data_IF_349389585774
#
_entry.id   IF_349389585774
#
_cell.length_a   1.000
_cell.length_b   1.000
_cell.length_c   1.000
_cell.angle_alpha   90.00
_cell.angle_beta   90.00
_cell.angle_gamma   90.00
#
_symmetry.space_group_name_H-M   'P 1'
#
loop_
_entity.id
_entity.type
_entity.pdbx_description
1 polymer ?
#
# COMPACT_ATOMS: atom_id res chain seq x y z
N UNK A 1 4.19 104.66 -13.60
CA UNK A 1 5.28 103.26 -13.32
C UNK A 1 4.89 102.15 -12.34
N UNK A 2 5.56 101.26 -12.11
CA UNK A 2 4.40 100.46 -11.24
C UNK A 2 4.33 100.46 -9.64
N UNK A 3 3.73 100.01 -9.32
CA UNK A 3 3.84 99.87 -8.12
C UNK A 3 4.22 98.18 -7.56
N UNK A 4 5.28 97.92 -6.95
CA UNK A 4 5.92 96.10 -6.56
C UNK A 4 4.90 96.43 -5.24
N UNK A 5 4.07 94.97 -5.49
CA UNK A 5 2.89 94.10 -4.07
C UNK A 5 4.25 93.25 -3.42
N UNK A 6 4.10 93.76 -1.79
CA UNK A 6 4.77 92.21 -1.11
C UNK A 6 3.73 91.52 -0.45
N UNK A 7 4.40 90.32 0.03
CA UNK A 7 4.00 88.97 1.01
C UNK A 7 2.69 88.28 0.64
N UNK A 8 2.85 87.47 0.48
CA UNK A 8 1.85 86.09 0.54
C UNK A 8 1.72 85.78 2.42
N UNK A 9 0.97 85.48 2.79
CA UNK A 9 0.29 84.51 3.66
C UNK A 9 -0.44 83.37 2.98
N UNK A 10 0.04 82.02 3.24
CA UNK A 10 -0.45 80.82 2.44
C UNK A 10 -2.06 80.37 3.52
N UNK A 11 -2.17 79.36 2.14
CA UNK A 11 -3.36 78.67 2.33
C UNK A 11 -2.89 76.98 2.83
N UNK A 12 -3.30 76.75 3.74
CA UNK A 12 -3.78 74.81 4.30
C UNK A 12 -4.58 74.50 2.79
N UNK A 13 -4.46 73.14 2.50
CA UNK A 13 -4.87 72.04 3.42
C UNK A 13 -4.90 70.40 2.77
N UNK A 14 -4.65 69.40 3.50
CA UNK A 14 -4.78 68.08 3.28
C UNK A 14 -3.04 67.18 2.98
N UNK A 15 -2.91 66.71 4.21
CA UNK A 15 -3.16 65.01 4.33
C UNK A 15 -3.36 64.14 5.30
N UNK A 16 -4.17 63.59 5.03
CA UNK A 16 -4.63 61.85 6.00
C UNK A 16 -3.66 61.38 6.55
N UNK A 17 -4.02 61.07 7.98
CA UNK A 17 -3.14 60.17 8.73
C UNK A 17 -3.96 58.65 8.39
N UNK A 18 -3.24 57.67 8.61
CA UNK A 18 -4.07 56.00 8.28
C UNK A 18 -4.00 55.33 9.57
N UNK A 19 -4.85 54.75 10.36
CA UNK A 19 -4.30 54.11 11.90
C UNK A 19 -4.07 52.49 11.66
N UNK A 20 -3.36 51.70 13.02
CA UNK A 20 -2.43 51.00 12.64
C UNK A 20 -3.04 49.32 12.12
N UNK A 21 -2.28 48.70 11.90
CA UNK A 21 -3.15 46.89 11.64
C UNK A 21 -1.97 46.36 12.39
N UNK A 22 -1.73 45.63 13.32
CA UNK A 22 -1.27 44.31 14.38
C UNK A 22 -0.94 43.40 13.18
N UNK A 23 -0.20 42.14 13.32
CA UNK A 23 0.02 41.28 11.98
C UNK A 23 -1.13 40.12 12.38
N UNK A 24 -2.06 40.03 11.66
CA UNK A 24 -3.17 38.79 11.37
C UNK A 24 -2.18 37.97 11.06
N UNK A 25 -2.05 37.08 12.31
CA UNK A 25 -1.12 35.68 11.52
C UNK A 25 -3.05 35.19 10.92
N UNK A 26 -2.78 35.09 9.40
CA UNK A 26 -3.50 34.12 8.76
C UNK A 26 -3.25 32.51 9.41
N UNK A 27 -4.44 31.94 9.54
CA UNK A 27 -4.31 30.10 9.79
C UNK A 27 -3.54 29.78 8.54
N UNK A 28 -2.58 29.33 8.85
CA UNK A 28 -1.95 28.19 7.78
C UNK A 28 -3.08 27.25 7.33
N UNK A 29 -3.14 26.79 6.16
CA UNK A 29 -4.07 25.83 5.64
C UNK A 29 -3.38 24.99 6.03
N UNK A 30 -4.40 23.97 6.47
CA UNK A 30 -4.10 22.44 7.14
C UNK A 30 -3.86 21.51 5.98
N UNK A 31 -2.66 21.35 5.79
CA UNK A 31 -2.15 20.35 4.86
C UNK A 31 -3.36 19.38 4.61
N UNK A 32 -3.33 19.33 3.56
CA UNK A 32 -4.65 17.90 3.40
C UNK A 32 -4.37 16.53 3.81
N UNK A 33 -4.95 16.39 4.50
CA UNK A 33 -4.98 15.02 5.24
C UNK A 33 -4.99 14.31 3.96
N UNK A 34 -3.59 13.80 3.30
CA UNK A 34 -3.43 12.39 2.38
C UNK A 34 -4.02 11.16 2.99
N UNK A 35 -4.68 10.86 2.24
CA UNK A 35 -5.57 9.51 2.12
C UNK A 35 -4.58 8.23 2.69
N UNK A 36 -4.85 7.75 3.77
CA UNK A 36 -4.12 6.54 4.21
C UNK A 36 -3.24 5.47 3.41
N UNK A 37 -2.29 5.26 3.25
CA UNK A 37 -1.85 4.44 2.29
C UNK A 37 -1.58 2.88 2.92
N UNK A 38 -2.36 2.09 2.20
CA UNK A 38 -1.86 0.63 2.39
C UNK A 38 -0.89 0.12 1.62
N UNK A 39 -0.06 -1.22 2.40
CA UNK A 39 0.89 -1.96 1.50
C UNK A 39 0.37 -3.58 1.97
N UNK A 40 0.19 -4.10 0.72
CA UNK A 40 0.09 -6.02 0.89
C UNK A 40 1.71 -5.96 0.25
N UNK A 41 2.47 -7.00 0.89
CA UNK A 41 3.55 -8.04 0.03
C UNK A 41 3.35 -9.38 0.17
N UNK A 42 3.71 -9.92 -1.03
CA UNK A 42 3.16 -11.25 -1.16
C UNK A 42 4.60 -12.42 -1.06
N UNK A 43 5.08 -13.25 -0.68
CA UNK A 43 6.28 -13.53 -0.77
C UNK A 43 6.14 -15.12 -0.90
N UNK A 44 5.64 -15.85 -2.19
CA UNK A 44 5.33 -16.96 -2.83
C UNK A 44 6.51 -17.90 -3.16
N UNK A 45 6.70 -19.06 -3.46
CA UNK A 45 7.54 -19.96 -4.54
C UNK A 45 8.52 -19.34 -5.54
N UNK A 46 8.09 -18.67 -5.73
CA UNK A 46 8.51 -17.84 -7.30
C UNK A 46 9.11 -16.59 -7.10
N UNK A 47 7.98 -16.00 -6.71
CA UNK A 47 7.79 -14.30 -6.89
C UNK A 47 7.71 -13.51 -5.58
N UNK A 48 8.20 -12.40 -5.50
CA UNK A 48 7.99 -11.67 -4.79
C UNK A 48 7.06 -10.25 -5.59
N UNK A 49 5.95 -10.05 -4.57
CA UNK A 49 5.26 -8.72 -5.34
C UNK A 49 5.45 -7.98 -3.97
N UNK A 50 4.55 -6.94 -4.06
CA UNK A 50 4.07 -5.74 -3.43
C UNK A 50 3.22 -4.90 -4.08
N UNK A 51 2.41 -4.27 -3.44
CA UNK A 51 1.50 -3.07 -3.68
C UNK A 51 1.67 -1.88 -2.64
N UNK A 52 1.31 -1.12 -3.24
CA UNK A 52 1.20 0.11 -2.22
C UNK A 52 0.27 1.09 -2.97
N UNK A 53 -1.24 1.66 -1.92
CA UNK A 53 -2.17 1.91 -2.64
C UNK A 53 -3.16 3.30 -2.02
N UNK A 54 -3.98 3.77 -2.29
CA UNK A 54 -4.55 4.36 -1.55
C UNK A 54 -6.75 3.93 -1.83
N UNK A 55 -7.02 4.14 -0.90
CA UNK A 55 -8.42 3.75 -0.98
C UNK A 55 -9.08 4.84 -1.96
N UNK A 56 -9.37 4.33 -3.28
CA UNK A 56 -10.85 5.35 -3.87
C UNK A 56 -12.21 4.00 -4.44
N UNK A 57 -13.07 5.37 -3.97
CA UNK A 57 -14.28 5.03 -4.04
C UNK A 57 -14.35 3.11 -3.60
N UNK A 58 -15.04 2.42 -4.08
CA UNK A 58 -14.83 1.01 -3.73
C UNK A 58 -13.93 0.07 -3.98
N UNK A 59 -12.67 0.49 -4.72
CA UNK A 59 -11.20 0.23 -5.15
C UNK A 59 -10.40 0.98 -4.18
N UNK A 60 -9.21 0.19 -4.91
CA UNK A 60 -7.52 0.92 -5.11
C UNK A 60 -7.00 1.50 -5.87
N UNK A 61 -6.52 2.51 -6.06
CA UNK A 61 -5.66 3.37 -7.04
C UNK A 61 -4.27 2.77 -5.91
N UNK A 62 -3.39 2.26 -7.32
CA UNK A 62 -2.20 1.78 -6.83
C UNK A 62 -1.25 2.68 -7.14
N UNK A 63 -0.28 3.25 -6.13
CA UNK A 63 0.29 4.57 -6.41
C UNK A 63 1.75 3.68 -6.00
N UNK A 64 2.21 2.98 -6.31
CA UNK A 64 3.65 1.95 -6.14
C UNK A 64 3.21 0.46 -6.04
N UNK A 65 4.06 -0.21 -6.87
CA UNK A 65 4.07 -1.53 -7.20
C UNK A 65 5.90 -1.95 -7.03
N UNK A 66 5.52 -3.29 -6.81
CA UNK A 66 7.30 -4.31 -6.91
C UNK A 66 6.81 -5.32 -7.23
N UNK A 67 7.39 -6.68 -8.42
CA UNK A 67 7.13 -7.58 -8.76
C UNK A 67 9.06 -8.53 -9.23
N UNK A 68 9.54 -9.37 -8.66
CA UNK A 68 10.35 -10.04 -8.65
C UNK A 68 10.26 -11.20 -8.75
N UNK A 69 10.62 -11.89 -9.68
CA UNK A 69 11.20 -13.89 -9.49
C UNK A 69 12.27 -13.77 -8.88
N UNK A 70 12.01 -14.55 -7.62
CA UNK A 70 13.31 -14.76 -6.54
C UNK A 70 13.57 -16.01 -6.52
N UNK A 71 12.67 -17.39 -6.94
CA UNK A 71 12.60 -18.48 -6.92
C UNK A 71 13.03 -19.08 -5.75
N UNK A 72 12.25 -18.74 -4.57
CA UNK A 72 12.53 -18.97 -3.39
C UNK A 72 12.47 -20.48 -3.22
N UNK A 73 11.38 -21.23 -3.36
CA UNK A 73 11.19 -22.81 -3.47
C UNK A 73 12.66 -23.64 -4.42
N UNK A 74 13.49 -23.00 -5.12
CA UNK A 74 14.28 -23.46 -6.42
C UNK A 74 15.03 -24.48 -5.15
N UNK A 75 14.71 -25.69 -5.86
CA UNK A 75 15.63 -27.02 -4.65
C UNK A 75 15.05 -27.50 -3.37
N UNK A 76 13.67 -26.79 -2.82
CA UNK A 76 12.58 -27.38 -1.91
C UNK A 76 12.19 -28.79 -2.13
N UNK A 77 11.41 -29.06 -3.27
CA UNK A 77 11.23 -30.40 -3.24
C UNK A 77 12.14 -31.50 -3.49
N UNK A 78 13.28 -31.13 -3.22
CA UNK A 78 14.86 -32.33 -3.43
C UNK A 78 15.11 -32.39 -1.57
N UNK A 79 15.35 -30.88 -1.13
CA UNK A 79 15.84 -30.97 -0.01
C UNK A 79 15.26 -30.82 1.18
N UNK A 80 13.93 -30.27 1.05
CA UNK A 80 13.40 -29.94 2.08
C UNK A 80 13.68 -28.15 2.94
N UNK A 81 14.74 -27.56 2.18
CA UNK A 81 15.15 -26.60 2.65
C UNK A 81 15.36 -25.64 1.50
N UNK A 82 15.40 -23.90 2.36
CA UNK A 82 15.27 -22.88 1.27
C UNK A 82 16.88 -22.54 1.07
N UNK A 83 17.37 -22.87 -0.35
CA UNK A 83 19.14 -22.96 -0.50
C UNK A 83 19.54 -21.16 -0.16
N UNK A 84 20.85 -21.58 -0.06
CA UNK A 84 21.35 -20.00 0.59
C UNK A 84 21.17 -18.87 -0.66
N UNK A 85 21.48 -19.40 -1.90
CA UNK A 85 21.62 -18.87 -2.75
C UNK A 85 20.30 -17.65 -2.68
N UNK A 86 18.96 -18.82 -3.08
CA UNK A 86 17.84 -18.34 -3.04
C UNK A 86 16.78 -17.35 -1.98
N UNK A 87 17.66 -17.72 -0.70
CA UNK A 87 17.52 -16.85 0.61
C UNK A 87 18.24 -15.16 0.13
N UNK A 88 19.06 -15.46 -0.08
CA UNK A 88 20.34 -13.87 -0.27
C UNK A 88 19.53 -13.30 -1.39
N UNK A 89 18.75 -13.90 -2.68
CA UNK A 89 18.11 -13.20 -3.91
C UNK A 89 17.10 -12.76 -3.11
N UNK A 90 15.95 -13.17 -2.07
CA UNK A 90 14.88 -12.70 -1.96
C UNK A 90 15.03 -11.75 -0.61
N UNK A 91 15.87 -11.59 -0.02
CA UNK A 91 16.09 -10.75 0.60
C UNK A 91 16.91 -9.48 0.52
N UNK A 92 17.30 -9.43 -0.83
CA UNK A 92 17.82 -8.33 -1.74
C UNK A 92 16.53 -7.49 -2.43
N UNK A 93 15.97 -9.09 -2.96
CA UNK A 93 14.08 -8.13 -2.94
C UNK A 93 12.87 -7.50 -2.20
N UNK A 94 13.60 -7.89 -0.75
CA UNK A 94 12.37 -7.24 0.22
C UNK A 94 12.95 -6.10 0.88
N UNK A 95 14.83 -5.86 0.41
CA UNK A 95 15.11 -4.22 0.56
C UNK A 95 14.66 -3.25 -0.29
N UNK A 96 14.74 -3.54 -1.41
CA UNK A 96 13.63 -2.70 -2.37
C UNK A 96 12.66 -2.58 -1.64
N UNK A 97 11.79 -3.31 -1.37
CA UNK A 97 10.35 -3.69 -0.70
C UNK A 97 10.52 -2.40 0.45
N UNK A 98 11.26 -2.67 1.42
CA UNK A 98 11.56 -1.91 2.67
C UNK A 98 11.79 -0.36 2.06
N UNK A 99 12.53 -0.23 1.43
CA UNK A 99 13.02 1.24 0.44
C UNK A 99 11.31 2.29 0.23
N UNK A 100 10.81 1.24 -0.70
CA UNK A 100 9.65 1.65 -1.21
C UNK A 100 8.60 2.12 0.23
N UNK A 101 8.46 1.14 1.19
CA UNK A 101 7.38 1.22 1.99
C UNK A 101 7.93 2.51 2.83
N UNK A 102 9.40 2.54 3.24
CA UNK A 102 9.66 3.75 4.07
C UNK A 102 9.56 5.23 2.91
N UNK A 103 9.66 5.17 1.90
CA UNK A 103 9.66 6.07 0.95
C UNK A 103 8.28 6.64 1.24
N UNK A 104 7.28 6.00 1.06
CA UNK A 104 5.78 6.38 1.24
C UNK A 104 5.26 6.90 2.52
N UNK A 105 6.25 6.29 3.37
CA UNK A 105 5.78 6.20 4.60
C UNK A 105 4.62 5.69 4.96
N UNK A 106 4.44 4.33 4.70
CA UNK A 106 3.52 3.60 5.21
C UNK A 106 2.91 2.72 6.36
N UNK A 107 1.80 3.40 6.93
CA UNK A 107 1.81 2.48 8.22
C UNK A 107 0.92 1.51 8.14
N UNK A 108 0.10 1.23 7.38
CA UNK A 108 -0.63 -0.25 7.35
C UNK A 108 -0.36 -0.72 6.29
N UNK A 109 0.48 -1.71 6.88
CA UNK A 109 0.51 -2.94 6.00
C UNK A 109 0.42 -4.71 6.26
N UNK A 110 0.45 -5.59 5.31
CA UNK A 110 0.53 -6.77 5.52
C UNK A 110 1.27 -7.61 4.57
N UNK A 111 2.22 -8.15 5.44
CA UNK A 111 3.37 -8.86 4.98
C UNK A 111 3.35 -10.48 5.08
N UNK A 112 3.27 -11.29 3.74
CA UNK A 112 2.93 -12.71 3.97
C UNK A 112 3.90 -13.57 3.33
N UNK A 113 4.17 -14.92 3.50
CA UNK A 113 4.93 -15.82 2.75
C UNK A 113 3.80 -16.69 3.10
N UNK A 114 4.32 -17.49 2.05
CA UNK A 114 2.89 -18.55 1.67
C UNK A 114 4.43 -19.82 1.55
N UNK A 115 3.73 -20.70 0.18
CA UNK A 115 3.88 -22.11 0.66
C UNK A 115 5.38 -22.69 0.65
N UNK A 116 6.30 -21.96 -0.22
CA UNK A 116 7.84 -22.02 -0.31
C UNK A 116 8.40 -22.02 1.40
N UNK A 117 7.94 -20.73 2.16
CA UNK A 117 7.98 -20.82 3.91
C UNK A 117 7.50 -22.05 4.75
N UNK A 118 6.32 -21.84 4.25
CA UNK A 118 5.21 -23.38 5.34
C UNK A 118 5.97 -24.13 5.08
N UNK A 119 6.52 -24.55 3.88
CA UNK A 119 7.00 -26.08 3.47
C UNK A 119 8.41 -26.56 4.03
N UNK A 120 9.90 -25.37 4.46
CA UNK A 120 10.67 -25.45 4.55
C UNK A 120 11.30 -26.00 5.84
N UNK A 121 11.66 -26.51 6.01
CA UNK A 121 12.29 -26.89 7.10
C UNK A 121 13.52 -25.84 8.09
N UNK A 122 13.68 -24.78 7.29
CA UNK A 122 14.36 -23.61 7.64
C UNK A 122 13.94 -22.39 7.34
N UNK A 123 12.54 -22.84 7.38
CA UNK A 123 11.64 -21.09 7.74
C UNK A 123 12.11 -20.48 8.26
N UNK A 124 11.74 -20.83 9.82
CA UNK A 124 11.99 -19.93 10.97
C UNK A 124 13.42 -19.03 11.09
N UNK A 125 14.47 -19.51 10.69
CA UNK A 125 15.81 -19.00 10.17
C UNK A 125 16.12 -18.09 9.14
N UNK A 126 15.17 -18.33 8.03
CA UNK A 126 14.84 -17.30 6.83
C UNK A 126 13.93 -16.20 7.28
N UNK A 127 12.94 -16.18 7.91
CA UNK A 127 12.48 -15.13 8.91
C UNK A 127 12.91 -14.47 9.45
N UNK A 128 13.87 -15.02 10.71
CA UNK A 128 14.97 -14.13 11.44
C UNK A 128 15.24 -13.45 10.87
N UNK A 129 16.04 -14.12 9.59
CA UNK A 129 17.01 -13.06 8.56
C UNK A 129 16.58 -12.05 8.56
N UNK A 130 15.49 -12.16 7.78
CA UNK A 130 14.34 -11.19 6.83
C UNK A 130 14.48 -9.86 7.47
N UNK A 131 13.93 -10.53 9.34
CA UNK A 131 13.93 -9.00 9.60
C UNK A 131 14.76 -8.48 10.25
N UNK A 132 15.87 -9.16 10.64
CA UNK A 132 17.38 -8.56 11.14
C UNK A 132 18.01 -7.84 9.83
N UNK A 133 17.76 -8.33 8.84
CA UNK A 133 18.55 -7.33 7.46
C UNK A 133 17.92 -6.14 7.32
N UNK A 134 16.61 -6.48 6.83
CA UNK A 134 15.06 -5.21 6.31
C UNK A 134 14.23 -4.75 6.92
N UNK A 135 14.34 -5.31 8.66
CA UNK A 135 12.75 -4.85 9.53
C UNK A 135 12.12 -5.21 9.10
N UNK A 136 11.35 -5.95 7.93
CA UNK A 136 10.33 -6.57 7.53
C UNK A 136 9.89 -7.60 8.46
N UNK A 137 8.55 -7.79 9.20
CA UNK A 137 8.02 -8.97 9.94
C UNK A 137 7.30 -9.54 8.27
N UNK A 138 7.76 -10.79 8.38
CA UNK A 138 6.42 -11.38 7.50
C UNK A 138 5.88 -12.62 8.50
N UNK A 139 4.35 -12.76 7.96
CA UNK A 139 3.75 -13.97 8.67
C UNK A 139 3.57 -14.66 7.48
N UNK A 140 3.68 -15.96 8.19
CA UNK A 140 3.74 -17.53 7.28
C UNK A 140 1.93 -17.67 7.83
N UNK A 141 1.30 -17.41 6.05
CA UNK A 141 -0.46 -18.04 6.40
C UNK A 141 -0.28 -19.46 5.68
N UNK A 142 -1.43 -19.54 6.57
CA UNK A 142 -2.14 -20.94 5.95
C UNK A 142 -2.37 -21.32 4.84
N UNK A 143 -2.61 -22.03 3.89
CA UNK A 143 -3.22 -22.36 3.19
C UNK A 143 -4.82 -21.85 2.66
N UNK A 144 -5.60 -22.18 4.04
CA UNK A 144 -6.85 -21.64 4.05
C UNK A 144 -6.75 -20.26 4.37
N UNK A 145 -6.10 -19.36 4.64
CA UNK A 145 -5.47 -17.79 4.66
C UNK A 145 -5.61 -17.33 3.24
N UNK A 146 -4.44 -17.68 2.68
CA UNK A 146 -4.16 -17.35 1.52
C UNK A 146 -5.55 -17.83 0.34
N UNK A 147 -6.34 -19.05 0.65
CA UNK A 147 -7.59 -19.26 -0.38
C UNK A 147 -8.34 -18.00 -0.03
N UNK A 148 -8.72 -18.07 0.83
CA UNK A 148 -9.78 -17.00 1.38
C UNK A 148 -9.34 -15.56 1.31
N UNK A 149 -8.19 -15.10 1.27
CA UNK A 149 -7.78 -13.86 0.57
C UNK A 149 -8.31 -13.88 -0.77
N UNK A 150 -7.41 -14.94 -1.70
CA UNK A 150 -7.80 -15.09 -3.13
C UNK A 150 -8.93 -14.96 -3.60
N UNK A 151 -9.93 -15.71 -2.90
CA UNK A 151 -11.96 -15.39 -2.79
C UNK A 151 -11.87 -14.08 -2.64
N UNK A 152 -11.37 -13.54 -1.81
CA UNK A 152 -12.04 -11.81 -1.58
C UNK A 152 -11.27 -11.00 -2.64
N UNK A 153 -10.08 -11.21 -3.09
CA UNK A 153 -9.70 -10.55 -4.36
C UNK A 153 -10.34 -10.54 -5.69
N UNK A 154 -11.35 -11.54 -5.56
CA UNK A 154 -12.36 -11.80 -6.60
C UNK A 154 -13.68 -11.25 -6.54
N UNK A 155 -13.84 -10.39 -5.59
CA UNK A 155 -14.99 -10.07 -4.80
C UNK A 155 -15.93 -9.06 -5.89
N UNK A 156 -15.09 -7.72 -7.00
CA UNK A 156 -15.36 -6.94 -7.63
C UNK A 156 -15.51 -8.22 -8.71
N UNK A 157 -15.51 -9.20 -9.38
CA UNK A 157 -16.00 -10.00 -9.97
C UNK A 157 -17.78 -10.29 -9.97
N UNK A 158 -17.70 -10.29 -8.54
CA UNK A 158 -18.91 -11.10 -8.40
C UNK A 158 -20.24 -10.00 -9.02
N UNK A 159 -21.25 -10.65 -9.90
CA UNK A 159 -22.55 -9.89 -9.50
C UNK A 159 -23.18 -10.35 -9.45
N UNK A 160 -25.26 -9.92 -9.71
CA UNK A 160 -26.87 -10.43 -9.15
C UNK A 160 -26.92 -12.04 -10.23
N UNK A 161 -25.72 -12.14 -11.31
CA UNK A 161 -26.51 -14.04 -11.91
C UNK A 161 -25.30 -14.45 -10.92
N UNK A 162 -24.27 -14.13 -10.74
CA UNK A 162 -23.44 -15.19 -9.46
C UNK A 162 -23.68 -16.22 -9.26
N UNK A 163 -24.43 -17.72 -9.49
CA UNK A 163 -24.75 -18.32 -8.58
C UNK A 163 -23.98 -19.26 -8.54
N UNK A 164 -22.68 -19.64 -8.67
CA UNK A 164 -21.47 -20.50 -8.21
C UNK A 164 -20.36 -19.15 -8.79
N UNK A 165 -19.31 -19.82 -7.82
CA UNK A 165 -18.16 -19.73 -8.12
C UNK A 165 -16.71 -20.35 -7.18
N UNK A 166 -16.23 -20.46 -8.33
CA UNK A 166 -14.60 -21.47 -8.41
C UNK A 166 -13.83 -20.19 -8.66
N UNK A 167 -13.08 -20.45 -7.82
CA UNK A 167 -11.93 -19.59 -7.77
C UNK A 167 -10.68 -20.75 -7.83
N UNK A 168 -9.90 -20.68 -8.78
CA UNK A 168 -8.21 -21.47 -8.59
C UNK A 168 -7.05 -20.49 -8.40
N UNK A 169 -6.43 -20.85 -7.37
CA UNK A 169 -5.53 -19.81 -7.52
C UNK A 169 -4.06 -20.77 -7.52
N UNK A 170 -3.17 -20.49 -8.63
CA UNK A 170 -1.94 -21.67 -9.20
C UNK A 170 -0.56 -20.91 -9.06
N UNK A 171 -0.18 -21.63 -7.98
CA UNK A 171 1.15 -21.12 -7.39
C UNK A 171 2.30 -22.38 -7.66
N UNK A 172 3.45 -21.86 -7.52
CA UNK A 172 4.99 -22.13 -7.52
C UNK A 172 4.89 -23.90 -7.08
N UNK A 173 4.11 -23.69 -5.93
CA UNK A 173 4.34 -25.07 -4.82
C UNK A 173 2.99 -25.92 -4.97
N UNK A 174 1.81 -24.88 -4.68
CA UNK A 174 0.52 -25.30 -4.47
C UNK A 174 -0.83 -24.70 -5.07
N UNK A 175 -1.76 -24.66 -5.49
CA UNK A 175 -3.09 -25.04 -6.10
C UNK A 175 -4.10 -24.57 -4.95
N UNK A 176 -4.79 -23.76 -4.88
CA UNK A 176 -5.79 -23.00 -4.04
C UNK A 176 -6.91 -23.35 -4.64
N UNK A 177 -8.06 -24.04 -4.28
CA UNK A 177 -9.67 -24.05 -4.46
C UNK A 177 -10.66 -23.69 -4.38
N UNK A 178 -11.13 -22.95 -4.33
CA UNK A 178 -12.34 -22.16 -2.99
C UNK A 178 -13.59 -22.06 -4.52
N UNK A 179 -15.07 -23.04 -3.90
CA UNK A 179 -15.98 -23.12 -4.03
C UNK A 179 -17.03 -22.26 -3.33
N UNK A 180 -17.28 -21.13 -4.01
CA UNK A 180 -18.85 -20.47 -3.49
C UNK A 180 -19.90 -20.71 -3.55
N UNK A 181 -20.77 -21.36 -2.43
CA UNK A 181 -22.22 -21.41 -3.70
C UNK A 181 -23.10 -20.38 -2.84
N UNK A 182 -23.58 -19.66 -3.86
CA UNK A 182 -24.32 -18.07 -3.48
C UNK A 182 -25.87 -18.58 -4.55
N UNK A 183 -26.20 -19.90 -4.03
CA UNK A 183 -27.54 -19.83 -4.95
C UNK A 183 -28.75 -19.31 -3.80
N UNK A 184 -28.25 -19.76 -3.11
CA UNK A 184 -29.10 -19.57 -1.59
C UNK A 184 -29.80 -18.21 -1.59
N UNK A 185 -28.10 -17.15 -1.91
CA UNK A 185 -27.97 -15.82 -1.33
C UNK A 185 -29.17 -14.88 -2.29
N UNK A 186 -29.50 -13.89 -1.67
CA UNK A 186 -30.54 -13.16 -2.72
C UNK A 186 -30.04 -12.19 -3.69
N UNK A 187 -30.64 -12.34 -4.76
CA UNK A 187 -29.94 -11.68 -6.35
C UNK A 187 -29.35 -10.47 -5.99
N UNK A 188 -29.89 -9.32 -5.37
CA UNK A 188 -29.43 -8.38 -4.92
C UNK A 188 -28.11 -8.13 -3.95
N UNK A 189 -27.80 -9.15 -3.10
CA UNK A 189 -26.79 -9.62 -2.22
C UNK A 189 -25.91 -9.92 -2.64
N UNK A 190 -25.87 -10.71 -3.56
CA UNK A 190 -24.71 -11.33 -3.89
C UNK A 190 -23.29 -10.83 -4.26
N UNK A 191 -23.74 -9.61 -4.85
CA UNK A 191 -21.99 -9.04 -4.98
C UNK A 191 -21.58 -8.25 -3.63
N UNK A 192 -22.00 -8.51 -2.64
CA UNK A 192 -21.36 -8.21 -1.52
C UNK A 192 -21.41 -9.54 -0.49
N UNK A 193 -21.42 -10.79 -0.88
CA UNK A 193 -21.38 -12.11 0.04
C UNK A 193 -20.42 -12.59 -0.03
N UNK A 194 -19.03 -12.01 -0.35
CA UNK A 194 -17.52 -12.78 -0.43
C UNK A 194 -16.57 -11.21 0.03
#
# INVERSE_FOLDING_TARGET
>A
MAPKRPKGAGALENKAESPEMGPILSPVPARPVSKPLYAALDLGTNSCRMLIAQPKGTGFHVVDSFSKSVQLGAGLEKSGRLSRGSMTRTIQALRICQQKLRKHRVKRMRLVATEACRRALNAEDFIKRVHRETGLRLDIIAPKEEARLAAISCAPLVNKKTENLLVVDIGGGSTELVWIDMSQVPKRDRPHSI
#
